data_IF_499191476815
#
_entry.id   IF_499191476815
#
_cell.length_a   1.000
_cell.length_b   1.000
_cell.length_c   1.000
_cell.angle_alpha   90.00
_cell.angle_beta   90.00
_cell.angle_gamma   90.00
#
_symmetry.space_group_name_H-M   'P 1'
#
loop_
_entity.id
_entity.type
_entity.pdbx_description
1 polymer ?
#
# COMPACT_ATOMS: atom_id res chain seq x y z
N UNK A 1 8.44 -9.45 0.67
CA UNK A 1 9.97 -8.96 0.79
C UNK A 1 9.97 -7.41 0.68
N UNK A 2 10.73 -6.58 2.11
CA UNK A 2 10.92 -5.30 1.84
C UNK A 2 12.58 -4.76 0.84
N UNK A 3 12.87 -4.31 0.24
CA UNK A 3 13.71 -4.18 -0.73
C UNK A 3 14.56 -2.82 -0.02
N UNK A 4 15.97 -2.05 0.94
CA UNK A 4 16.11 -0.91 0.96
C UNK A 4 17.22 -0.54 0.26
N UNK A 5 17.14 0.65 -0.72
CA UNK A 5 17.89 1.41 -1.71
C UNK A 5 19.05 2.11 -0.98
N UNK A 6 20.15 2.43 -0.81
CA UNK A 6 20.97 3.36 -0.48
C UNK A 6 22.11 4.23 -1.14
N UNK A 7 22.50 5.23 -1.26
CA UNK A 7 24.09 5.53 -1.88
C UNK A 7 23.45 6.99 -3.00
N UNK A 8 23.85 7.10 -3.87
CA UNK A 8 23.78 8.06 -4.30
C UNK A 8 23.92 7.51 -5.82
N UNK A 9 22.49 8.88 -6.35
CA UNK A 9 22.38 8.11 -7.72
C UNK A 9 20.71 8.74 -8.26
N UNK A 10 20.04 7.58 -9.26
CA UNK A 10 19.01 8.09 -9.71
C UNK A 10 18.54 6.53 -9.49
N UNK A 11 16.99 6.11 -9.10
CA UNK A 11 16.33 5.19 -9.01
C UNK A 11 14.98 4.91 -9.65
N UNK A 12 15.07 4.14 -10.71
CA UNK A 12 13.48 4.05 -11.99
C UNK A 12 12.89 3.16 -10.59
N UNK A 13 11.24 3.19 -10.72
CA UNK A 13 10.18 2.22 -9.61
C UNK A 13 8.73 2.44 -10.86
N UNK A 14 8.43 1.31 -11.63
CA UNK A 14 7.47 1.15 -12.61
C UNK A 14 6.15 0.69 -11.56
N UNK A 15 5.16 1.35 -11.97
CA UNK A 15 3.78 1.14 -10.97
C UNK A 15 2.32 0.90 -12.04
N UNK A 16 1.72 0.45 -11.87
CA UNK A 16 0.48 -0.15 -12.41
C UNK A 16 -0.24 0.93 -12.69
N UNK A 17 -0.66 1.44 -13.61
CA UNK A 17 -1.20 3.05 -13.67
C UNK A 17 -0.80 4.34 -13.03
N UNK A 18 -1.60 5.32 -13.06
CA UNK A 18 -1.15 6.43 -12.37
C UNK A 18 -0.44 5.87 -11.02
N UNK A 19 0.40 6.18 -10.27
CA UNK A 19 1.03 6.22 -9.28
C UNK A 19 0.73 7.86 -8.72
N UNK A 20 0.30 6.94 -7.04
CA UNK A 20 -0.07 8.52 -6.04
C UNK A 20 0.95 8.62 -4.88
N UNK A 21 1.47 9.91 -4.92
CA UNK A 21 2.44 10.07 -3.81
C UNK A 21 1.70 10.89 -2.69
N UNK A 22 1.56 10.12 -1.08
CA UNK A 22 1.13 10.39 -0.18
C UNK A 22 2.53 10.96 0.99
N UNK A 23 1.60 12.23 1.30
CA UNK A 23 2.39 12.73 1.97
C UNK A 23 2.10 11.99 3.58
N UNK A 24 3.08 11.39 4.90
CA UNK A 24 2.94 10.42 5.62
C UNK A 24 3.14 11.70 7.34
N UNK A 25 4.19 12.72 6.82
CA UNK A 25 4.33 13.66 7.76
C UNK A 25 3.03 14.45 8.57
N UNK A 26 2.06 14.73 7.56
CA UNK A 26 0.65 15.14 8.08
C UNK A 26 -0.03 14.25 9.22
N UNK A 27 0.07 13.25 8.21
CA UNK A 27 -0.61 12.26 9.28
C UNK A 27 -0.42 10.70 8.79
N UNK A 28 -0.90 9.38 9.65
CA UNK A 28 -0.81 8.27 9.51
C UNK A 28 -1.64 8.08 8.03
N UNK A 29 -0.54 7.70 6.91
CA UNK A 29 -1.53 7.10 6.07
C UNK A 29 -1.47 5.65 5.65
N UNK A 30 -2.58 4.87 5.04
CA UNK A 30 -3.35 4.03 5.24
C UNK A 30 -3.27 3.21 3.87
N UNK A 31 -2.61 2.12 3.40
CA UNK A 31 -2.70 1.37 2.15
C UNK A 31 -2.62 -0.33 2.60
N UNK A 32 -3.22 -0.59 0.89
CA UNK A 32 -3.67 -1.74 1.08
C UNK A 32 -1.94 -2.36 0.79
N UNK A 33 -1.33 -3.80 1.32
CA UNK A 33 0.21 -4.09 1.17
C UNK A 33 0.24 -4.27 -0.15
N UNK A 34 -0.53 -4.86 -1.02
CA UNK A 34 -0.34 -4.53 -2.89
C UNK A 34 -0.10 -3.93 -3.20
N UNK A 35 -0.48 -2.67 -2.90
CA UNK A 35 -0.41 -1.59 -3.31
C UNK A 35 0.94 -0.47 -3.19
N UNK A 36 1.40 -0.98 -2.08
CA UNK A 36 2.36 0.21 -1.86
C UNK A 36 3.95 -0.36 -2.32
N UNK A 37 4.19 0.35 -3.31
CA UNK A 37 5.29 0.90 -4.12
C UNK A 37 6.81 0.90 -3.77
N UNK A 38 6.67 2.01 -3.02
CA UNK A 38 7.80 2.33 -2.36
C UNK A 38 7.73 3.70 -1.35
N UNK A 39 8.62 3.56 -0.73
CA UNK A 39 8.46 4.78 0.93
C UNK A 39 9.42 5.08 1.49
N UNK A 40 9.50 6.24 2.32
CA UNK A 40 10.53 6.69 3.00
C UNK A 40 11.17 5.48 4.19
N UNK A 41 12.48 5.31 4.10
CA UNK A 41 12.82 4.75 5.60
C UNK A 41 12.78 5.26 6.76
N UNK A 42 12.73 6.44 7.01
CA UNK A 42 12.26 6.80 7.97
C UNK A 42 10.70 7.12 8.46
N UNK A 43 9.99 6.29 7.63
CA UNK A 43 8.73 5.71 8.02
C UNK A 43 8.70 4.71 9.01
N UNK A 44 7.75 4.75 10.18
CA UNK A 44 7.45 3.35 11.07
C UNK A 44 6.08 2.76 9.93
N UNK A 45 5.88 1.65 9.68
CA UNK A 45 5.21 0.60 9.20
C UNK A 45 4.48 -0.16 10.15
N UNK A 46 3.44 -0.15 10.57
CA UNK A 46 2.49 -0.70 11.21
C UNK A 46 1.59 -1.43 10.25
N UNK A 47 1.33 -2.85 10.74
CA UNK A 47 0.25 -3.51 10.16
C UNK A 47 -1.31 -3.14 11.01
N UNK A 48 -2.06 -2.58 10.29
CA UNK A 48 -3.38 -1.90 10.49
C UNK A 48 -4.70 -3.53 10.53
N UNK A 49 -4.80 -4.44 11.26
CA UNK A 49 -6.27 -5.33 10.49
C UNK A 49 -7.55 -4.55 11.02
N UNK A 50 -7.94 -4.42 9.85
CA UNK A 50 -9.62 -4.26 10.12
C UNK A 50 -10.64 -4.90 10.15
N UNK A 51 -11.78 -5.72 11.36
CA UNK A 51 -12.40 -6.24 10.97
C UNK A 51 -13.34 -5.68 10.98
N UNK A 52 -13.91 -6.00 9.41
CA UNK A 52 -15.59 -5.31 9.03
C UNK A 52 -16.43 -6.16 9.47
N UNK A 53 -17.46 -5.73 10.47
CA UNK A 53 -18.80 -6.25 11.36
C UNK A 53 -19.40 -7.00 10.07
N UNK A 54 -19.66 -6.55 8.74
CA UNK A 54 -20.71 -7.27 8.04
C UNK A 54 -19.98 -8.50 7.32
N UNK A 55 -18.51 -8.96 7.28
CA UNK A 55 -18.17 -9.66 6.46
C UNK A 55 -18.68 -11.30 6.58
N UNK A 56 -19.40 -11.52 7.13
CA UNK A 56 -20.35 -12.83 6.67
C UNK A 56 -21.02 -12.87 5.80
N UNK A 57 -21.90 -11.52 4.90
CA UNK A 57 -22.74 -11.74 4.17
C UNK A 57 -21.94 -11.62 2.95
N UNK A 58 -21.49 -12.38 2.45
CA UNK A 58 -20.67 -13.07 0.47
C UNK A 58 -19.18 -12.74 0.74
N UNK A 59 -18.60 -14.06 1.17
CA UNK A 59 -17.27 -14.20 -0.22
C UNK A 59 -16.34 -13.31 0.08
N UNK A 60 -15.65 -13.20 1.53
CA UNK A 60 -14.62 -12.75 1.66
C UNK A 60 -14.38 -12.76 3.87
N UNK A 61 -13.07 -13.38 3.47
CA UNK A 61 -12.99 -13.68 5.36
C UNK A 61 -13.25 -12.26 6.53
N UNK A 62 -13.16 -11.13 5.45
CA UNK A 62 -13.52 -10.09 6.92
C UNK A 62 -12.74 -9.45 7.36
N UNK A 63 -11.27 -10.18 6.98
CA UNK A 63 -9.87 -9.03 7.45
C UNK A 63 -9.76 -8.56 6.08
N UNK A 64 -9.22 -7.30 6.68
CA UNK A 64 -8.65 -6.29 5.72
C UNK A 64 -7.09 -5.85 6.26
N UNK A 65 -6.04 -6.76 5.48
CA UNK A 65 -4.66 -5.75 5.94
C UNK A 65 -4.33 -5.48 5.51
N UNK A 66 -3.81 -3.87 6.18
CA UNK A 66 -3.53 -2.57 5.79
C UNK A 66 -2.24 -2.19 6.53
N UNK A 67 -0.93 -1.58 5.38
CA UNK A 67 -0.53 -1.08 6.30
C UNK A 67 -0.41 0.40 6.92
N UNK A 68 0.01 0.77 7.95
CA UNK A 68 0.36 1.85 8.55
C UNK A 68 1.39 2.84 8.17
N UNK A 69 1.73 3.71 7.38
CA UNK A 69 2.87 4.29 7.42
C UNK A 69 2.61 5.97 8.65
N UNK A 70 3.72 6.39 9.16
CA UNK A 70 3.71 7.49 10.14
C UNK A 70 5.12 7.90 10.31
N UNK A 71 5.46 9.56 10.45
CA UNK A 71 6.46 9.59 10.43
C UNK A 71 6.81 10.95 9.23
N UNK A 72 8.05 11.14 9.07
CA UNK A 72 8.45 11.99 8.25
C UNK A 72 9.08 11.16 6.69
N UNK A 73 8.14 11.60 5.99
CA UNK A 73 8.63 10.99 4.70
C UNK A 73 7.31 10.87 3.37
N UNK A 74 7.37 9.98 3.08
CA UNK A 74 6.10 9.63 1.87
C UNK A 74 6.48 8.39 1.54
N UNK A 75 4.88 8.07 1.24
CA UNK A 75 4.35 6.46 0.25
C UNK A 75 4.50 6.73 -0.87
N UNK A 76 4.69 6.00 -1.71
CA UNK A 76 4.14 5.90 -3.28
C UNK A 76 2.92 4.51 -3.46
N UNK A 77 2.27 4.75 -3.97
CA UNK A 77 0.87 3.47 -4.32
C UNK A 77 0.55 3.71 -5.63
N UNK A 78 0.04 2.22 -6.44
CA UNK A 78 -0.23 2.07 -7.54
C UNK A 78 -1.70 2.20 -7.27
N UNK A 79 -2.35 2.63 -8.72
CA UNK A 79 -3.58 2.80 -8.48
C UNK A 79 -4.58 1.50 -9.58
N UNK A 80 -3.62 0.58 -8.86
CA UNK A 80 -4.72 -0.98 -9.69
C UNK A 80 -4.64 -2.06 -8.43
N UNK A 81 -5.73 -2.88 -8.79
CA UNK A 81 -6.43 -4.04 -8.02
C UNK A 81 -5.90 -5.32 -8.79
N UNK A 82 -4.84 -5.27 -9.93
CA UNK A 82 -4.11 -6.20 -10.69
C UNK A 82 -5.22 -5.89 -12.06
N UNK A 83 -5.07 -7.51 -12.78
CA UNK A 83 -5.71 -7.35 -14.26
C UNK A 83 -7.12 -7.43 -14.13
N UNK A 84 -8.23 -6.98 -14.17
CA UNK A 84 -9.59 -7.45 -14.04
C UNK A 84 -9.80 -9.15 -14.38
N UNK A 85 -10.78 -9.56 -13.13
CA UNK A 85 -10.93 -10.90 -13.42
C UNK A 85 -11.47 -10.89 -14.24
N UNK A 86 -11.39 -11.50 -15.48
CA UNK A 86 -12.56 -12.00 -16.73
C UNK A 86 -13.37 -12.73 -16.54
N UNK A 87 -14.73 -12.89 -15.89
CA UNK A 87 -15.94 -13.57 -15.01
C UNK A 87 -16.10 -14.73 -16.27
N UNK A 88 -15.64 -15.86 -16.14
CA UNK A 88 -15.74 -16.78 -18.10
C UNK A 88 -17.33 -16.56 -17.61
N UNK A 89 -17.92 -16.75 -18.53
CA UNK A 89 -19.13 -16.70 -18.50
C UNK A 89 -19.59 -18.32 -19.19
#
# INVERSE_FOLDING_TARGET
>A
FNTTINGTGWVAVTTHGTPVLLDAAQMPTYADGQSAVCWSTSLHVGVNRTMKAGALIGRGSGEAIQLAFQGQGFVLVQASEGAPVVQAS
#
